data_IF_000867744682
#
_entry.id   IF_000867744682
#
_cell.length_a   1.000
_cell.length_b   1.000
_cell.length_c   1.000
_cell.angle_alpha   90.00
_cell.angle_beta   90.00
_cell.angle_gamma   90.00
#
_symmetry.space_group_name_H-M   'P 1'
#
loop_
_entity.id
_entity.type
_entity.pdbx_description
1 polymer ?
#
# COMPACT_ATOMS: atom_id res chain seq x y z
N UNK A 1 12.39 -26.03 -0.30
CA UNK A 1 12.84 -25.12 0.35
C UNK A 1 12.10 -24.56 0.76
N UNK A 2 12.33 -23.34 1.67
CA UNK A 2 11.35 -22.29 2.36
C UNK A 2 11.15 -21.29 1.63
N UNK A 3 10.12 -20.88 1.77
CA UNK A 3 9.15 -19.63 0.91
C UNK A 3 9.01 -18.11 2.15
N UNK A 4 8.71 -17.15 1.66
CA UNK A 4 8.59 -15.85 2.41
C UNK A 4 7.32 -15.98 3.31
N UNK A 5 6.40 -17.28 3.03
CA UNK A 5 5.15 -17.52 4.59
C UNK A 5 5.86 -18.40 5.73
N UNK A 6 7.22 -19.10 5.24
CA UNK A 6 8.08 -19.61 6.27
C UNK A 6 8.65 -18.55 7.32
N UNK A 7 8.68 -17.51 6.80
CA UNK A 7 9.38 -16.09 7.50
C UNK A 7 8.79 -15.19 8.34
N UNK A 8 7.42 -15.07 7.45
CA UNK A 8 6.17 -14.29 8.02
C UNK A 8 5.90 -14.18 9.39
N UNK A 9 5.73 -13.25 10.07
CA UNK A 9 5.16 -13.25 11.21
C UNK A 9 3.41 -13.47 11.25
N UNK A 10 3.18 -12.30 9.92
CA UNK A 10 1.75 -12.43 9.56
C UNK A 10 1.67 -12.56 8.05
N UNK A 11 0.67 -13.57 7.84
CA UNK A 11 0.74 -13.89 5.79
C UNK A 11 -0.78 -13.09 5.80
N UNK A 12 -0.90 -12.24 4.87
CA UNK A 12 -1.76 -11.97 4.32
C UNK A 12 -2.52 -12.91 2.70
N UNK A 13 -3.49 -13.52 2.51
CA UNK A 13 -3.48 -14.19 1.46
C UNK A 13 -4.51 -13.19 0.74
N UNK A 14 -4.00 -13.13 -0.39
CA UNK A 14 -5.05 -11.78 -1.82
C UNK A 14 -5.77 -12.77 -2.36
N UNK A 15 -5.67 -14.00 -2.21
CA UNK A 15 -7.01 -15.14 -2.90
C UNK A 15 -6.73 -15.16 -4.55
N UNK A 16 -5.83 -14.31 -5.19
CA UNK A 16 -5.63 -14.29 -6.60
C UNK A 16 -5.40 -15.70 -7.19
N UNK A 17 -5.88 -16.15 -8.53
CA UNK A 17 -5.97 -16.56 -8.97
C UNK A 17 -4.23 -17.74 -9.43
N UNK A 18 -4.25 -18.54 -10.15
CA UNK A 18 -2.78 -18.84 -10.60
C UNK A 18 -2.95 -18.20 -11.74
N UNK A 19 -1.45 -17.73 -11.88
CA UNK A 19 -1.30 -16.62 -13.04
C UNK A 19 -1.69 -15.40 -13.16
N UNK A 20 -2.34 -15.02 -12.12
CA UNK A 20 -2.92 -13.90 -12.14
C UNK A 20 -3.64 -12.68 -13.26
N UNK A 21 -3.84 -13.20 -13.96
CA UNK A 21 -4.31 -12.51 -15.54
C UNK A 21 -5.55 -13.69 -15.45
N UNK A 22 -6.75 -12.88 -15.66
CA UNK A 22 -8.32 -13.24 -15.10
C UNK A 22 -9.13 -12.90 -16.62
N UNK A 23 -8.63 -12.49 -17.48
CA UNK A 23 -9.63 -12.41 -18.56
C UNK A 23 -8.93 -12.94 -20.21
N UNK A 24 -9.91 -13.68 -20.28
CA UNK A 24 -9.26 -14.50 -22.11
C UNK A 24 -10.29 -14.06 -22.99
N UNK A 25 -9.20 -13.44 -24.12
CA UNK A 25 -10.13 -12.73 -25.30
C UNK A 25 -9.88 -13.69 -26.44
N UNK A 26 -11.07 -14.15 -27.36
CA UNK A 26 -10.75 -15.14 -28.43
C UNK A 26 -9.78 -14.93 -29.52
N UNK A 27 -9.38 -15.35 -29.81
CA UNK A 27 -7.94 -15.87 -29.96
C UNK A 27 -6.33 -15.60 -29.51
N UNK A 28 -6.60 -15.55 -28.81
CA UNK A 28 -5.28 -15.08 -27.62
C UNK A 28 -5.25 -16.60 -27.18
N UNK A 29 -3.70 -17.23 -26.70
CA UNK A 29 -3.46 -18.40 -25.93
C UNK A 29 -3.30 -17.85 -24.55
N UNK A 30 -3.11 -16.55 -24.59
CA UNK A 30 -2.63 -16.48 -22.88
C UNK A 30 -3.80 -15.20 -22.17
N UNK A 31 -4.07 -15.20 -20.97
CA UNK A 31 -4.87 -14.43 -20.33
C UNK A 31 -4.23 -13.51 -20.02
N UNK A 32 -5.12 -11.96 -20.26
CA UNK A 32 -4.57 -10.66 -19.49
C UNK A 32 -5.62 -9.89 -17.94
N UNK A 33 -5.16 -9.12 -17.94
CA UNK A 33 -5.84 -8.13 -16.95
C UNK A 33 -5.28 -9.12 -15.73
N UNK A 34 -3.81 -8.56 -14.94
CA UNK A 34 -3.80 -8.99 -13.76
C UNK A 34 -4.41 -8.37 -12.93
N UNK A 35 -4.66 -9.05 -11.57
CA UNK A 35 -5.81 -8.49 -10.66
C UNK A 35 -5.36 -8.80 -9.55
N UNK A 36 -4.23 -8.59 -9.05
CA UNK A 36 -3.02 -8.92 -8.30
C UNK A 36 -2.65 -7.73 -7.44
N UNK A 37 -2.48 -6.30 -8.52
CA UNK A 37 -2.19 -5.11 -8.17
C UNK A 37 -2.99 -4.25 -7.48
N UNK A 38 -4.20 -4.49 -8.32
CA UNK A 38 -5.78 -4.13 -7.42
C UNK A 38 -6.20 -4.79 -5.99
N UNK A 39 -6.29 -5.92 -6.15
CA UNK A 39 -6.31 -6.58 -4.57
C UNK A 39 -4.90 -5.84 -3.63
N UNK A 40 -4.05 -5.79 -4.04
CA UNK A 40 -2.86 -5.59 -3.29
C UNK A 40 -2.96 -4.25 -2.64
N UNK A 41 -2.97 -3.00 -3.75
CA UNK A 41 -3.23 -2.34 -3.51
C UNK A 41 -4.25 -1.57 -2.59
N UNK A 42 -5.45 -2.33 -2.49
CA UNK A 42 -6.69 -2.45 -1.35
C UNK A 42 -6.12 -3.13 -0.31
N UNK A 43 -5.45 -4.16 -0.05
CA UNK A 43 -4.82 -4.62 0.92
C UNK A 43 -4.09 -3.62 1.86
N UNK A 44 -3.92 -2.98 0.76
CA UNK A 44 -1.97 -1.74 1.71
C UNK A 44 -2.89 -0.39 2.27
N UNK A 45 -3.76 0.13 1.61
CA UNK A 45 -4.69 1.07 1.95
C UNK A 45 -5.71 0.65 2.77
N UNK A 46 -6.09 -0.58 3.05
CA UNK A 46 -7.31 -0.92 4.26
C UNK A 46 -6.39 -1.50 5.55
N UNK A 47 -5.05 -1.24 5.19
CA UNK A 47 -4.00 -1.60 6.49
C UNK A 47 -3.84 -0.17 7.35
N UNK A 48 -3.47 0.39 5.98
CA UNK A 48 -3.11 2.23 6.23
C UNK A 48 -4.34 2.95 7.18
N UNK A 49 -5.51 2.50 6.53
CA UNK A 49 -6.83 3.34 7.37
C UNK A 49 -6.85 2.62 8.48
N UNK A 50 -6.83 1.26 8.81
CA UNK A 50 -6.49 0.67 10.19
C UNK A 50 -5.41 1.35 11.19
N UNK A 51 -4.34 1.18 10.75
CA UNK A 51 -2.88 1.84 11.31
C UNK A 51 -3.04 3.06 11.75
N UNK A 52 -3.55 4.16 10.55
CA UNK A 52 -4.24 5.71 11.30
C UNK A 52 -5.44 5.49 12.41
N UNK A 53 -6.04 4.88 12.13
CA UNK A 53 -7.17 4.63 13.30
C UNK A 53 -6.56 4.50 14.21
N UNK A 54 -6.13 3.42 14.66
CA UNK A 54 -5.31 3.00 15.73
C UNK A 54 -4.17 3.78 16.73
N UNK A 55 -3.57 4.75 15.75
CA UNK A 55 -2.78 5.92 16.13
C UNK A 55 -4.25 6.91 16.49
N UNK A 56 -5.28 7.02 16.03
CA UNK A 56 -5.92 8.32 16.65
C UNK A 56 -6.73 7.88 18.03
N UNK A 57 -7.23 6.58 18.72
CA UNK A 57 -7.65 6.12 19.13
C UNK A 57 -6.72 6.02 20.64
N UNK A 58 -5.25 6.11 20.38
CA UNK A 58 -4.10 5.98 21.16
C UNK A 58 -3.79 7.71 21.40
N UNK A 59 -4.74 8.59 20.77
CA UNK A 59 -3.92 10.05 21.32
C UNK A 59 -2.97 10.22 20.55
N UNK A 60 -2.63 9.41 19.39
CA UNK A 60 -1.67 9.63 18.25
C UNK A 60 -1.74 10.33 17.66
N UNK A 61 -1.10 11.25 16.75
CA UNK A 61 -1.22 11.62 15.04
C UNK A 61 -0.38 11.21 14.50
N UNK A 62 -1.16 10.41 13.30
CA UNK A 62 -0.26 9.75 12.19
C UNK A 62 0.47 10.01 11.25
N UNK A 63 1.38 10.32 10.59
CA UNK A 63 2.24 11.38 9.81
C UNK A 63 1.98 11.16 8.75
N UNK A 64 0.71 11.44 8.16
CA UNK A 64 -0.28 11.14 7.02
C UNK A 64 0.23 12.29 6.14
N UNK A 65 0.87 12.07 4.93
CA UNK A 65 1.09 13.05 4.26
C UNK A 65 -0.07 13.70 3.08
N UNK A 66 -0.39 15.21 3.03
CA UNK A 66 -1.22 15.80 2.15
C UNK A 66 -0.85 15.95 1.06
N UNK A 67 -1.81 15.71 -0.11
CA UNK A 67 -1.43 16.25 -1.41
C UNK A 67 -0.95 17.26 -1.78
N UNK A 68 -0.05 17.61 -2.58
CA UNK A 68 0.30 18.63 -3.07
C UNK A 68 -0.68 19.39 -3.69
N UNK A 69 -1.49 19.07 -4.65
CA UNK A 69 -2.76 19.40 -5.05
C UNK A 69 -4.48 20.08 -4.47
N UNK A 70 -3.93 19.30 -2.94
CA UNK A 70 -5.03 20.27 -2.22
C UNK A 70 -3.99 21.48 -1.42
N UNK A 71 -4.95 22.42 -1.49
CA UNK A 71 -4.54 23.82 -0.66
C UNK A 71 -4.07 23.64 0.61
N UNK A 72 -2.82 24.29 0.73
CA UNK A 72 -1.87 23.99 1.67
C UNK A 72 -1.40 22.64 1.95
N UNK A 73 -1.29 21.77 0.89
CA UNK A 73 -0.54 20.85 1.23
C UNK A 73 0.76 21.04 1.51
N UNK A 74 1.32 21.47 0.64
CA UNK A 74 3.04 22.09 0.79
C UNK A 74 3.36 22.18 1.91
N UNK A 75 2.88 23.30 2.51
CA UNK A 75 3.12 23.62 4.05
C UNK A 75 2.38 22.89 4.83
N UNK A 76 1.58 21.82 4.91
CA UNK A 76 1.40 20.96 5.73
C UNK A 76 2.13 19.63 5.90
N UNK A 77 2.46 19.72 5.00
CA UNK A 77 4.05 18.79 4.57
C UNK A 77 5.65 18.96 4.94
N UNK A 78 5.53 20.18 5.05
CA UNK A 78 7.12 20.96 5.57
C UNK A 78 7.29 20.47 6.49
N UNK A 79 6.69 20.39 7.60
CA UNK A 79 7.12 20.10 9.06
C UNK A 79 8.03 18.10 9.05
N UNK A 80 7.23 17.40 8.29
CA UNK A 80 7.25 16.02 7.89
C UNK A 80 8.43 16.21 6.77
N UNK A 81 8.52 16.71 6.09
CA UNK A 81 9.69 16.56 5.34
C UNK A 81 10.99 17.10 6.09
N UNK A 82 10.77 17.96 7.03
CA UNK A 82 12.29 18.75 8.05
C UNK A 82 12.16 17.23 9.02
N UNK A 83 11.01 16.71 9.28
CA UNK A 83 11.40 15.18 10.42
C UNK A 83 12.28 14.43 9.69
N UNK A 84 11.52 14.05 8.45
CA UNK A 84 11.84 12.71 7.91
C UNK A 84 13.14 12.53 6.84
N UNK A 85 13.42 13.79 6.27
CA UNK A 85 14.47 13.90 5.16
C UNK A 85 15.83 13.65 5.77
N UNK A 86 15.69 13.56 6.92
CA UNK A 86 17.63 13.36 7.65
C UNK A 86 17.43 11.31 7.36
N UNK A 87 16.62 10.91 7.51
CA UNK A 87 16.13 9.34 7.93
C UNK A 87 15.81 8.79 6.42
N UNK A 88 15.45 9.39 6.01
CA UNK A 88 15.23 8.77 4.57
C UNK A 88 15.73 9.56 3.69
N UNK A 89 16.43 8.92 2.66
CA UNK A 89 17.67 9.20 1.90
C UNK A 89 16.92 9.65 0.53
N UNK A 90 15.64 8.88 0.52
CA UNK A 90 15.00 9.01 -1.04
C UNK A 90 13.85 10.07 -0.86
N UNK A 91 13.68 10.75 -0.14
CA UNK A 91 12.72 11.79 0.10
C UNK A 91 13.05 12.87 0.15
#
# INVERSE_FOLDING_TARGET
GKNLFDYADVCIDDYNPVGDAVVNVPGMTTPIGPVSNVVDFTIAHLLEISCCRQCVERGLVPPVWNSANAPGGDEKNAAYLAKYKPLVKCL
#
